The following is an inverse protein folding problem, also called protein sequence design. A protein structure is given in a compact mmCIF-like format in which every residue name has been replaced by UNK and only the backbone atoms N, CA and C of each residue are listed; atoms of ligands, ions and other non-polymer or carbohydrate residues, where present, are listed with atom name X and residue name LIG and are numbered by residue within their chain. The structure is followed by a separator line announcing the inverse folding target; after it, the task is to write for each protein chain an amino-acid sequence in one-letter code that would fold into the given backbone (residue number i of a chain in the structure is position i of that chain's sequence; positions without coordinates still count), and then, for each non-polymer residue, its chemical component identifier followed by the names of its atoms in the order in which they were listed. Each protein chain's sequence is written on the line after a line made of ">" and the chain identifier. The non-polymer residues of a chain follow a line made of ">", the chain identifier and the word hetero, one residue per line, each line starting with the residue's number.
data_IF_342982163570
#
_entry.id   IF_342982163570
#
_cell.length_a   1.000
_cell.length_b   1.000
_cell.length_c   1.000
_cell.angle_alpha   90.00
_cell.angle_beta   90.00
_cell.angle_gamma   90.00
#
_symmetry.space_group_name_H-M   'P 1'
#
loop_
_entity.id
_entity.type
_entity.pdbx_description
1 polymer ?
#
# COMPACT_ATOMS: atom_id res chain seq x y z
N UNK A 1 5.03 -14.58 -55.01
CA UNK A 1 5.76 -13.82 -54.99
C UNK A 1 6.34 -13.75 -54.26
N UNK A 2 7.74 -13.76 -53.78
CA UNK A 2 8.87 -13.85 -52.37
C UNK A 2 9.31 -12.10 -52.18
N UNK A 3 8.72 -11.86 -51.08
CA UNK A 3 9.76 -10.67 -50.55
C UNK A 3 10.35 -10.85 -49.42
N UNK A 4 12.02 -11.06 -49.08
CA UNK A 4 12.70 -11.07 -48.07
C UNK A 4 13.46 -9.70 -47.91
N UNK A 5 13.40 -9.91 -46.35
CA UNK A 5 14.74 -8.78 -46.04
C UNK A 5 14.12 -8.62 -44.53
N UNK A 6 15.53 -8.57 -43.85
CA UNK A 6 16.91 -8.43 -43.42
C UNK A 6 17.00 -8.28 -41.77
N UNK A 7 17.71 -9.38 -41.84
CA UNK A 7 18.57 -9.00 -40.13
C UNK A 7 19.49 -7.88 -39.89
N UNK A 8 19.21 -7.33 -38.92
CA UNK A 8 20.44 -6.33 -38.62
C UNK A 8 20.60 -6.89 -37.10
N UNK A 9 21.33 -7.37 -37.05
CA UNK A 9 22.79 -7.53 -35.59
C UNK A 9 23.31 -6.46 -35.64
N UNK A 10 23.48 -5.36 -34.28
CA UNK A 10 24.54 -4.66 -34.25
C UNK A 10 25.12 -4.67 -32.87
N UNK A 11 26.85 -5.07 -33.14
CA UNK A 11 27.27 -5.41 -32.06
C UNK A 11 27.69 -4.46 -31.10
N UNK A 12 27.83 -5.40 -29.78
CA UNK A 12 29.09 -4.87 -28.52
C UNK A 12 29.60 -3.68 -28.60
N UNK A 13 29.54 -3.12 -27.85
CA UNK A 13 30.99 -2.14 -27.40
C UNK A 13 31.71 -2.13 -26.05
N UNK A 14 32.27 -2.84 -25.35
CA UNK A 14 32.97 -3.58 -24.11
C UNK A 14 33.94 -2.43 -23.83
N UNK A 15 34.03 -0.99 -22.67
CA UNK A 15 34.86 -0.28 -21.97
C UNK A 15 35.36 -0.40 -21.14
N UNK A 16 36.16 -1.31 -20.76
CA UNK A 16 37.18 -1.61 -19.29
C UNK A 16 38.14 -0.03 -19.29
N UNK A 17 38.12 0.21 -18.04
CA UNK A 17 39.01 1.03 -17.18
C UNK A 17 38.53 2.15 -16.42
N UNK A 18 38.55 2.12 -15.36
CA UNK A 18 39.85 2.38 -14.78
C UNK A 18 40.02 3.18 -13.37
N UNK A 19 40.53 2.97 -12.40
CA UNK A 19 41.71 3.49 -11.41
C UNK A 19 41.05 4.24 -10.16
N UNK A 20 41.40 3.53 -8.86
CA UNK A 20 41.34 4.46 -7.64
C UNK A 20 41.23 5.38 -7.88
N UNK A 21 40.91 6.38 -6.55
CA UNK A 21 41.73 7.26 -6.09
C UNK A 21 41.11 7.01 -4.55
N UNK A 22 41.76 6.53 -3.28
CA UNK A 22 42.02 6.84 -2.04
C UNK A 22 42.10 8.43 -1.63
N UNK A 23 41.42 9.06 -1.08
CA UNK A 23 41.69 9.99 -0.16
C UNK A 23 41.08 9.64 1.16
N UNK A 24 41.79 9.42 1.88
CA UNK A 24 41.86 9.45 3.77
C UNK A 24 41.72 11.13 3.80
N UNK A 25 40.70 11.24 4.23
CA UNK A 25 40.86 12.69 5.11
C UNK A 25 41.02 12.84 6.47
N UNK A 26 42.11 12.50 7.30
CA UNK A 26 41.69 12.60 8.79
C UNK A 26 40.97 13.78 9.81
N UNK A 27 40.56 13.11 10.40
CA UNK A 27 39.42 13.98 11.19
C UNK A 27 39.99 13.89 12.36
N UNK A 28 40.25 15.63 12.74
CA UNK A 28 40.84 15.89 13.71
C UNK A 28 40.01 16.35 14.84
N UNK A 29 40.13 15.25 16.00
CA UNK A 29 39.54 14.93 17.21
C UNK A 29 39.51 16.60 17.82
N UNK A 30 38.41 17.06 17.63
CA UNK A 30 38.21 18.69 19.00
C UNK A 30 37.34 18.12 20.06
N UNK A 31 37.61 17.75 21.05
CA UNK A 31 36.76 17.81 22.46
C UNK A 31 35.85 19.12 22.72
N UNK A 32 34.51 19.25 22.62
CA UNK A 32 33.64 19.80 23.41
C UNK A 32 32.48 19.80 22.67
N UNK A 33 31.49 19.25 23.81
CA UNK A 33 30.20 18.96 23.03
C UNK A 33 29.51 17.91 22.53
N UNK A 34 29.28 17.27 23.45
CA UNK A 34 28.37 16.14 23.57
C UNK A 34 26.77 16.74 23.43
N UNK A 35 26.72 16.90 22.26
CA UNK A 35 24.91 16.79 22.04
C UNK A 35 24.71 14.95 21.62
N UNK A 36 23.56 15.02 22.62
CA UNK A 36 22.91 13.92 22.67
C UNK A 36 22.27 13.88 21.47
N UNK A 37 22.36 13.67 19.95
CA UNK A 37 21.24 12.90 19.27
C UNK A 37 19.98 12.06 19.68
N UNK A 38 19.14 12.18 20.10
CA UNK A 38 18.43 11.41 20.62
C UNK A 38 17.98 11.00 19.19
N UNK A 39 18.69 9.57 18.52
CA UNK A 39 17.83 9.00 17.62
C UNK A 39 16.77 8.14 17.75
N UNK A 40 15.14 9.00 17.44
CA UNK A 40 14.73 8.69 17.78
C UNK A 40 14.35 6.98 16.85
N UNK A 41 14.23 6.63 17.72
CA UNK A 41 13.96 5.08 16.98
C UNK A 41 12.21 4.92 16.44
N UNK A 42 12.51 5.56 15.05
CA UNK A 42 10.74 4.89 14.71
C UNK A 42 11.34 3.39 15.35
N UNK A 43 9.99 2.98 15.80
CA UNK A 43 9.60 1.31 16.23
C UNK A 43 8.58 0.91 15.28
N UNK A 44 9.35 0.51 14.29
CA UNK A 44 8.64 -0.46 13.24
C UNK A 44 8.17 -1.62 14.30
N UNK A 45 6.98 -1.76 15.02
CA UNK A 45 6.75 -2.99 15.67
C UNK A 45 6.42 -3.67 14.99
N UNK A 46 6.95 -4.31 14.51
CA UNK A 46 6.56 -5.91 13.38
C UNK A 46 4.74 -5.73 13.50
N UNK A 47 3.85 -6.45 12.76
CA UNK A 47 2.68 -6.71 13.14
C UNK A 47 2.74 -8.18 14.35
N UNK A 48 1.74 -7.94 15.40
CA UNK A 48 1.50 -8.47 16.65
C UNK A 48 0.80 -9.79 15.26
N UNK A 49 1.63 -10.92 15.26
CA UNK A 49 1.04 -12.61 15.06
C UNK A 49 -0.52 -12.56 14.89
N UNK A 50 -1.62 -11.71 14.89
CA UNK A 50 -3.10 -11.18 14.80
C UNK A 50 -3.38 -9.87 14.78
N UNK A 51 -2.53 -9.35 14.22
CA UNK A 51 -3.07 -7.73 14.44
C UNK A 51 -4.32 -7.45 13.07
N UNK A 52 -5.72 -7.30 13.62
CA UNK A 52 -6.51 -7.01 12.80
C UNK A 52 -6.43 -5.44 12.50
N UNK A 53 -6.95 -4.98 11.33
CA UNK A 53 -7.20 -3.32 11.26
C UNK A 53 -8.77 -3.19 10.68
N UNK A 54 -9.16 -2.25 10.93
CA UNK A 54 -10.65 -2.02 10.45
C UNK A 54 -10.87 -1.11 9.42
N UNK A 55 -11.06 -1.10 8.34
CA UNK A 55 -11.30 -0.06 7.44
C UNK A 55 -12.48 0.08 7.83
N UNK A 56 -13.31 1.71 7.64
CA UNK A 56 -14.84 2.12 7.37
C UNK A 56 -14.46 3.14 6.51
N UNK A 57 -15.50 2.51 5.00
CA UNK A 57 -15.71 3.74 4.07
C UNK A 57 -16.81 4.40 4.21
N UNK A 58 -16.64 5.80 4.56
CA UNK A 58 -17.74 6.56 3.99
C UNK A 58 -18.31 7.10 2.56
N UNK A 59 -19.15 6.85 3.16
CA UNK A 59 -20.04 6.90 1.48
C UNK A 59 -20.84 8.59 1.25
N UNK A 60 -20.83 8.90 0.10
CA UNK A 60 -21.78 10.18 -0.15
C UNK A 60 -23.09 9.67 -0.39
N UNK A 61 -24.31 10.46 -0.30
CA UNK A 61 -25.74 10.56 -0.28
C UNK A 61 -25.64 10.24 -1.48
N UNK A 62 -26.71 9.17 -1.31
CA UNK A 62 -27.21 8.42 -2.80
C UNK A 62 -26.40 7.72 -3.25
N UNK A 63 -25.25 7.18 -2.52
CA UNK A 63 -24.59 5.97 -2.85
C UNK A 63 -25.14 4.60 -3.79
N UNK A 64 -26.12 4.30 -3.35
CA UNK A 64 -27.02 2.90 -4.32
C UNK A 64 -27.20 3.25 -5.99
N UNK A 65 -27.57 4.74 -5.94
CA UNK A 65 -27.59 4.81 -7.18
C UNK A 65 -26.65 5.28 -8.39
N UNK A 66 -25.34 5.79 -7.31
CA UNK A 66 -24.25 6.36 -7.98
C UNK A 66 -23.07 5.18 -8.40
N UNK A 67 -23.30 4.05 -7.49
CA UNK A 67 -22.40 3.30 -7.17
C UNK A 67 -22.17 2.28 -8.36
N UNK A 68 -23.41 2.16 -9.13
CA UNK A 68 -23.86 0.79 -10.29
C UNK A 68 -22.42 0.63 -10.82
N UNK A 69 -21.97 2.07 -11.97
CA UNK A 69 -20.76 2.05 -12.83
C UNK A 69 -19.31 1.28 -12.18
N UNK A 70 -19.38 1.16 -10.88
CA UNK A 70 -17.62 1.13 -9.71
C UNK A 70 -17.93 -0.06 -9.37
N UNK A 71 -19.44 -0.62 -9.24
CA UNK A 71 -19.45 -1.74 -7.84
C UNK A 71 -19.13 -3.10 -8.43
N UNK A 72 -18.43 -3.31 -9.91
CA UNK A 72 -18.34 -4.55 -10.35
C UNK A 72 -16.60 -4.42 -9.51
N UNK A 73 -15.74 -3.56 -10.03
CA UNK A 73 -14.37 -3.46 -10.44
C UNK A 73 -13.96 -3.04 -8.63
N UNK A 74 -15.26 -2.29 -7.85
CA UNK A 74 -15.07 -2.35 -6.46
C UNK A 74 -14.78 -3.67 -5.92
N UNK A 75 -16.20 -4.24 -5.85
CA UNK A 75 -16.12 -5.68 -5.64
C UNK A 75 -15.46 -6.73 -5.76
N UNK A 76 -14.58 -6.69 -7.25
CA UNK A 76 -13.26 -7.70 -7.85
C UNK A 76 -12.08 -7.36 -6.93
N UNK A 77 -11.78 -5.70 -6.07
CA UNK A 77 -10.66 -5.38 -5.57
C UNK A 77 -10.86 -6.07 -3.97
N UNK A 78 -12.43 -6.22 -3.75
CA UNK A 78 -12.43 -7.01 -2.28
C UNK A 78 -12.23 -7.96 -2.47
N UNK A 79 -12.90 -8.95 -3.09
CA UNK A 79 -12.92 -10.29 -3.51
C UNK A 79 -10.43 -10.95 -3.86
N UNK A 80 -10.04 -10.13 -4.31
CA UNK A 80 -9.37 -10.54 -4.63
C UNK A 80 -7.79 -9.89 -3.20
N UNK A 81 -8.36 -9.14 -2.35
CA UNK A 81 -7.91 -8.88 -1.00
C UNK A 81 -8.25 -10.26 0.00
N UNK A 82 -9.56 -10.99 -0.50
CA UNK A 82 -10.29 -12.02 0.48
C UNK A 82 -9.19 -13.62 -0.15
N UNK A 83 -9.03 -13.19 -1.76
CA UNK A 83 -8.50 -14.55 -1.64
C UNK A 83 -7.15 -14.87 -1.71
N UNK A 84 -6.52 -12.99 -1.31
CA UNK A 84 -5.16 -13.20 -1.11
C UNK A 84 -5.08 -13.56 0.59
N UNK A 85 -6.31 -13.65 1.03
CA UNK A 85 -6.12 -13.74 2.85
C UNK A 85 -5.98 -12.46 3.52
N UNK A 86 -5.63 -11.21 2.64
CA UNK A 86 -5.23 -10.11 3.62
C UNK A 86 -6.79 -9.32 4.44
N UNK A 87 -7.91 -9.85 3.13
CA UNK A 87 -9.32 -9.32 3.92
C UNK A 87 -10.01 -10.50 4.34
N UNK A 88 -10.70 -10.47 5.53
CA UNK A 88 -11.33 -11.39 6.16
C UNK A 88 -12.38 -11.95 6.07
N UNK A 89 -13.35 -10.42 6.02
CA UNK A 89 -14.98 -9.82 5.80
C UNK A 89 -14.66 -8.46 5.21
N UNK A 90 -15.26 -8.53 4.44
CA UNK A 90 -16.19 -6.78 3.47
C UNK A 90 -17.31 -7.39 4.11
N UNK A 91 -18.10 -5.90 4.08
CA UNK A 91 -19.68 -5.62 3.57
C UNK A 91 -19.61 -4.16 4.13
N UNK A 92 -20.74 -4.00 3.33
CA UNK A 92 -21.59 -2.94 3.37
C UNK A 92 -22.87 -2.24 4.98
N UNK A 93 -22.85 -1.47 5.65
CA UNK A 93 -23.71 -1.28 6.18
C UNK A 93 -24.96 -0.67 6.03
N UNK A 94 -26.16 -1.21 6.97
CA UNK A 94 -27.39 -0.86 6.16
C UNK A 94 -28.15 0.23 6.67
N UNK A 95 -29.46 0.60 6.27
CA UNK A 95 -29.82 1.52 6.82
C UNK A 95 -29.87 2.33 7.69
N UNK A 96 -29.13 3.49 7.31
CA UNK A 96 -29.18 3.66 6.02
C UNK A 96 -27.72 2.97 4.90
N UNK A 97 -27.52 3.14 3.67
CA UNK A 97 -25.89 2.27 3.11
C UNK A 97 -24.92 3.36 2.92
N UNK A 98 -24.64 3.82 4.67
CA UNK A 98 -23.41 5.03 4.56
C UNK A 98 -22.20 4.85 4.39
N UNK A 99 -22.03 3.69 4.75
CA UNK A 99 -20.80 3.33 4.84
C UNK A 99 -20.00 1.57 4.39
N UNK A 100 -18.88 1.40 3.93
CA UNK A 100 -18.70 -0.09 3.99
C UNK A 100 -17.70 -0.56 4.80
N UNK A 101 -17.73 -1.96 5.56
CA UNK A 101 -16.45 -2.11 6.22
C UNK A 101 -15.80 -3.15 5.73
N UNK A 102 -14.42 -3.01 6.07
CA UNK A 102 -13.61 -4.55 5.89
C UNK A 102 -12.81 -4.66 7.01
N UNK A 103 -12.41 -6.21 7.40
CA UNK A 103 -11.55 -6.08 8.40
C UNK A 103 -10.47 -6.87 7.69
N UNK A 104 -9.23 -6.27 7.65
CA UNK A 104 -7.49 -6.75 7.34
C UNK A 104 -7.10 -7.88 8.29
N UNK A 105 -6.16 -8.55 7.91
CA UNK A 105 -5.29 -9.22 8.54
C UNK A 105 -4.06 -9.73 8.54
N UNK A 106 -3.00 -9.27 9.43
CA UNK A 106 -2.08 -9.62 9.22
C UNK A 106 -0.88 -8.17 7.91
N UNK A 107 -1.27 -7.09 8.03
CA UNK A 107 -1.23 -6.68 7.40
C UNK A 107 -0.94 -5.05 8.07
N UNK A 108 -0.02 -4.22 7.84
CA UNK A 108 -0.02 -2.87 8.06
C UNK A 108 -0.83 -1.93 7.49
N UNK A 109 -1.42 -0.48 7.75
CA UNK A 109 -1.56 0.64 7.21
C UNK A 109 -1.35 1.25 6.26
N UNK A 110 -0.14 0.72 5.70
CA UNK A 110 0.48 1.01 4.74
C UNK A 110 -0.45 0.47 3.44
N UNK A 111 -0.33 -0.89 4.00
CA UNK A 111 -0.93 -1.95 2.94
C UNK A 111 -3.13 -1.47 2.36
N UNK A 112 -3.56 -1.35 4.00
CA UNK A 112 -5.07 -0.61 3.77
C UNK A 112 -4.88 0.91 3.04
N UNK A 113 -3.88 1.46 3.46
CA UNK A 113 -4.18 2.60 2.46
C UNK A 113 -3.82 2.60 0.85
N UNK A 114 -3.01 2.11 0.56
CA UNK A 114 -2.91 1.72 -1.26
C UNK A 114 -3.92 1.06 -1.49
N UNK A 115 -4.46 0.13 -0.70
CA UNK A 115 -5.60 -0.38 -0.95
C UNK A 115 -7.28 0.55 -1.64
N UNK A 116 -7.02 1.06 -0.66
CA UNK A 116 -8.24 2.35 -0.40
C UNK A 116 -7.73 3.38 -1.92
N UNK A 117 -6.42 3.59 -1.97
CA UNK A 117 -6.41 4.38 -3.35
C UNK A 117 -6.45 3.64 -4.51
N UNK A 118 -6.32 2.37 -4.62
CA UNK A 118 -6.91 1.86 -5.89
C UNK A 118 -8.21 1.42 -6.37
N UNK A 119 -9.18 1.82 -4.80
CA UNK A 119 -10.19 1.22 -5.01
C UNK A 119 -11.44 2.10 -5.76
N UNK A 120 -12.39 1.67 -6.81
CA UNK A 120 -13.12 2.13 -7.80
C UNK A 120 -13.96 3.33 -7.38
N UNK A 121 -14.61 3.02 -5.81
CA UNK A 121 -15.07 4.06 -5.19
C UNK A 121 -14.51 5.31 -5.09
N UNK A 122 -13.69 4.35 -4.57
CA UNK A 122 -12.69 5.95 -3.73
C UNK A 122 -12.20 6.99 -5.12
N UNK A 123 -11.41 6.03 -5.77
CA UNK A 123 -11.36 6.68 -7.38
C UNK A 123 -12.37 7.59 -7.99
N UNK A 124 -13.31 7.18 -7.79
CA UNK A 124 -14.63 7.86 -8.81
C UNK A 124 -15.42 9.06 -7.67
N UNK A 125 -14.70 9.16 -6.27
CA UNK A 125 -15.12 10.11 -5.63
C UNK A 125 -16.29 10.16 -4.58
N UNK A 126 -16.59 8.86 -4.49
CA UNK A 126 -18.00 7.74 -3.73
C UNK A 126 -17.39 7.81 -2.06
N UNK A 127 -16.10 8.01 -1.92
CA UNK A 127 -15.33 7.66 -0.98
C UNK A 127 -15.22 9.41 -0.06
N UNK A 128 -15.77 10.35 0.03
CA UNK A 128 -15.17 11.54 0.49
C UNK A 128 -14.47 11.45 1.72
N UNK A 129 -14.55 10.01 2.31
CA UNK A 129 -13.59 9.62 3.98
C UNK A 129 -13.49 8.44 4.18
N UNK A 130 -12.35 8.06 4.86
CA UNK A 130 -11.67 6.84 5.62
C UNK A 130 -11.69 6.88 7.17
N UNK A 131 -11.20 5.65 7.33
CA UNK A 131 -11.00 5.82 8.70
C UNK A 131 -10.16 4.38 8.70
N UNK A 132 -9.15 4.18 9.24
CA UNK A 132 -8.65 2.64 9.31
C UNK A 132 -7.83 2.73 11.07
N UNK A 133 -8.55 1.78 12.15
CA UNK A 133 -8.08 1.40 13.07
C UNK A 133 -7.45 -0.24 13.49
N UNK A 134 -6.66 -0.39 14.29
CA UNK A 134 -6.56 -1.72 14.70
C UNK A 134 -7.86 -1.93 16.11
N UNK A 135 -8.14 -3.23 15.32
CA UNK A 135 -9.09 -3.80 15.84
C UNK A 135 -8.75 -5.44 16.92
N UNK A 136 -8.95 -5.07 18.61
CA UNK A 136 -8.76 -6.24 19.07
C UNK A 136 -9.58 -7.22 19.00
N UNK A 137 -9.29 -7.82 18.36
CA UNK A 137 -10.35 -8.89 18.35
C UNK A 137 -10.66 -10.29 19.57
N UNK A 138 -11.53 -10.39 20.34
CA UNK A 138 -11.83 -10.93 21.40
C UNK A 138 -12.16 -12.29 21.50
N UNK A 139 -13.10 -12.23 20.23
CA UNK A 139 -13.88 -13.64 20.15
C UNK A 139 -14.19 -13.73 18.48
N UNK A 140 -13.76 -14.94 17.81
CA UNK A 140 -13.74 -15.43 16.72
C UNK A 140 -12.42 -15.08 15.81
N UNK A 141 -12.02 -16.17 15.15
CA UNK A 141 -10.66 -16.27 14.63
C UNK A 141 -11.03 -16.96 13.19
#
# INVERSE_FOLDING_TARGET
>A
MLARTTTTRAQTRTATGGIASRLTRACRTSAHGARRCARVMASSAAPASNAYLLLTLHYVDGMLEKRGPHREAHLAGAQRGYDDGTIVMAGALLDPVDAGVFVFKNVDEAHVKAFVEADAYYVAGLVPRYTIRPWMVVVGN
#
